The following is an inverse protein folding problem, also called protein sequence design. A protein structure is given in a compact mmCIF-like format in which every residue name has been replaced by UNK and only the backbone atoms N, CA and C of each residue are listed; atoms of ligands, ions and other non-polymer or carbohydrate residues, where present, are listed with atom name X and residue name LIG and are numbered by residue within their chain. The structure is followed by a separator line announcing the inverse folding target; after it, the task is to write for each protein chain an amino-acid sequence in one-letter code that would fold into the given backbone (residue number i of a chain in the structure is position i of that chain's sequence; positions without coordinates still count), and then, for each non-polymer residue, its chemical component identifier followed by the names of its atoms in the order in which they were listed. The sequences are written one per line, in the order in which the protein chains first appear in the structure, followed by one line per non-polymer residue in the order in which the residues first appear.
data_IF_365285788095
#
_entry.id   IF_365285788095
#
_cell.length_a   1.000
_cell.length_b   1.000
_cell.length_c   1.000
_cell.angle_alpha   90.00
_cell.angle_beta   90.00
_cell.angle_gamma   90.00
#
_symmetry.space_group_name_H-M   'P 1'
#
loop_
_entity.id
_entity.type
_entity.pdbx_description
1 polymer ?
#
# COMPACT_ATOMS: atom_id res chain seq x y z
N UNK A 1 6.45 4.25 -19.84
CA UNK A 1 7.33 4.34 -19.12
C UNK A 1 7.40 4.94 -17.50
N UNK A 2 6.94 6.65 -17.84
CA UNK A 2 6.87 7.41 -16.36
C UNK A 2 5.41 7.08 -15.76
N UNK A 3 4.54 6.20 -16.18
CA UNK A 3 3.47 5.85 -15.02
C UNK A 3 3.86 4.63 -14.60
N UNK A 4 4.80 3.74 -14.91
CA UNK A 4 5.64 2.55 -14.43
C UNK A 4 6.29 3.36 -13.01
N UNK A 5 7.47 4.37 -13.34
CA UNK A 5 7.98 5.29 -12.59
C UNK A 5 7.21 5.47 -11.47
N UNK A 6 6.51 6.45 -11.29
CA UNK A 6 5.39 7.07 -10.73
C UNK A 6 4.57 5.66 -9.57
N UNK A 7 4.43 4.46 -10.34
CA UNK A 7 4.11 3.93 -9.56
C UNK A 7 4.98 2.76 -8.39
N UNK A 8 5.87 2.82 -8.95
CA UNK A 8 7.15 2.42 -8.10
C UNK A 8 7.71 3.25 -7.11
N UNK A 9 7.74 4.86 -7.62
CA UNK A 9 7.99 6.04 -6.57
C UNK A 9 7.15 5.98 -5.54
N UNK A 10 5.43 6.17 -5.82
CA UNK A 10 4.65 6.21 -5.13
C UNK A 10 4.43 4.31 -4.11
N UNK A 11 4.76 4.12 -4.59
CA UNK A 11 4.94 2.27 -3.73
C UNK A 11 5.83 2.36 -3.12
N UNK A 12 6.89 2.71 -3.13
CA UNK A 12 8.21 2.85 -2.02
C UNK A 12 8.29 3.72 -1.12
N UNK A 13 7.51 5.01 -1.61
CA UNK A 13 7.30 6.08 -0.53
C UNK A 13 6.01 5.99 0.37
N UNK A 14 5.05 5.21 -0.17
CA UNK A 14 3.78 4.71 1.01
C UNK A 14 4.54 3.28 1.84
N UNK A 15 5.06 2.48 1.22
CA UNK A 15 5.73 1.77 2.45
C UNK A 15 7.31 2.21 3.24
N UNK A 16 7.72 3.67 2.84
CA UNK A 16 8.79 4.10 4.05
C UNK A 16 8.17 4.54 4.73
N UNK A 17 6.44 5.72 4.83
CA UNK A 17 5.49 5.85 5.48
C UNK A 17 4.84 4.90 6.34
N UNK A 18 4.80 3.79 5.49
CA UNK A 18 4.30 2.43 6.20
C UNK A 18 5.29 2.18 7.71
N UNK A 19 6.79 2.46 7.14
CA UNK A 19 7.59 1.85 8.50
C UNK A 19 7.73 2.96 9.08
N UNK A 20 7.82 4.03 9.19
CA UNK A 20 8.01 5.44 9.88
C UNK A 20 6.70 5.17 11.09
N UNK A 21 5.35 4.96 10.66
CA UNK A 21 4.24 4.95 11.19
C UNK A 21 4.57 3.74 12.36
N UNK A 22 4.97 3.03 11.87
CA UNK A 22 5.28 2.02 12.99
C UNK A 22 6.69 1.79 13.49
N UNK A 23 7.32 2.48 13.62
CA UNK A 23 8.84 3.14 13.92
C UNK A 23 8.63 2.29 15.75
N UNK A 24 7.32 2.80 16.46
CA UNK A 24 7.94 2.06 17.77
C UNK A 24 6.16 0.81 17.82
N UNK A 25 5.82 -0.11 16.80
CA UNK A 25 4.97 -0.78 17.27
C UNK A 25 5.39 -2.17 16.42
N UNK A 26 4.94 -3.30 16.97
CA UNK A 26 5.82 -4.35 15.91
C UNK A 26 4.29 -4.11 14.76
N UNK A 27 5.02 -4.55 13.36
CA UNK A 27 4.45 -4.59 12.18
C UNK A 27 3.44 -6.57 12.03
N UNK A 28 2.25 -5.77 12.22
CA UNK A 28 1.17 -6.96 12.22
C UNK A 28 0.94 -6.69 10.90
N UNK A 29 0.51 -7.79 10.20
CA UNK A 29 -0.52 -8.36 8.91
C UNK A 29 -1.95 -7.59 8.73
N UNK A 30 -2.42 -7.31 10.08
CA UNK A 30 -3.44 -6.87 10.02
C UNK A 30 -3.45 -5.14 9.49
N UNK A 31 -2.00 -4.78 10.17
CA UNK A 31 -1.61 -3.06 10.27
C UNK A 31 -1.48 -2.33 8.69
N UNK A 32 -0.95 -3.82 7.65
CA UNK A 32 -0.34 -3.55 7.08
C UNK A 32 -1.39 -3.85 5.74
N UNK A 33 -2.90 -4.86 5.90
CA UNK A 33 -3.95 -5.11 5.12
C UNK A 33 -4.65 -4.11 5.14
N UNK A 34 -4.78 -2.84 6.48
CA UNK A 34 -5.73 -1.67 6.59
C UNK A 34 -5.33 -0.92 5.78
N UNK A 35 -3.95 -0.57 6.05
CA UNK A 35 -2.65 0.45 5.55
C UNK A 35 -2.99 0.25 3.59
N UNK A 36 -3.03 -0.99 3.43
CA UNK A 36 -3.31 -0.80 1.79
C UNK A 36 -4.28 -0.87 1.17
N UNK A 37 -5.38 -0.99 1.97
CA UNK A 37 -6.79 -0.90 1.79
C UNK A 37 -7.13 1.17 1.58
N UNK A 38 -6.76 1.06 2.83
CA UNK A 38 -6.88 2.59 3.28
C UNK A 38 -5.87 3.75 1.88
N UNK A 39 -4.92 3.25 1.43
CA UNK A 39 -4.02 3.50 0.18
C UNK A 39 -5.07 3.83 -0.66
N UNK A 40 -5.58 2.53 -1.09
CA UNK A 40 -6.71 2.01 -2.35
C UNK A 40 -7.58 2.97 -2.38
N UNK A 41 -8.69 3.28 -1.05
CA UNK A 41 -9.87 3.52 -0.82
C UNK A 41 -9.45 5.53 -0.84
N UNK A 42 -8.63 5.98 -0.53
CA UNK A 42 -7.64 7.44 -0.71
C UNK A 42 -7.26 7.56 -2.45
N UNK A 43 -6.78 7.03 -2.57
CA UNK A 43 -6.46 7.03 -4.30
C UNK A 43 -7.29 7.33 -4.92
N UNK A 44 -8.53 5.97 -4.67
CA UNK A 44 -9.47 5.91 -5.76
C UNK A 44 -10.51 6.61 -5.64
N UNK A 45 -10.92 6.77 -4.60
CA UNK A 45 -11.88 8.01 -4.43
C UNK A 45 -11.80 9.64 -4.28
N UNK A 46 -9.87 9.70 -4.01
CA UNK A 46 -9.54 10.72 -3.78
C UNK A 46 -9.18 11.64 -5.36
N UNK A 47 -7.83 11.82 -5.36
CA UNK A 47 -7.14 12.16 -6.34
C UNK A 47 -6.67 11.79 -8.30
N UNK A 48 -6.82 10.11 -8.15
CA UNK A 48 -6.48 9.47 -9.02
C UNK A 48 -7.50 9.53 -9.92
N UNK A 49 -8.97 9.73 -10.20
CA UNK A 49 -10.12 10.32 -11.13
C UNK A 49 -9.75 11.71 -10.80
N UNK A 50 -9.45 12.52 -10.36
CA UNK A 50 -9.32 14.06 -10.51
C UNK A 50 -8.19 13.66 -11.51
N UNK A 51 -7.35 13.31 -11.78
CA UNK A 51 -6.26 13.16 -12.65
C UNK A 51 -6.36 12.90 -13.48
N UNK A 52 -8.09 12.40 -14.36
CA UNK A 52 -8.09 11.31 -15.56
C UNK A 52 -7.67 10.26 -16.14
N UNK A 53 -6.99 9.54 -14.93
CA UNK A 53 -6.55 8.33 -15.22
C UNK A 53 -7.40 7.06 -14.94
N UNK A 54 -8.60 7.35 -14.00
CA UNK A 54 -9.37 6.16 -14.28
C UNK A 54 -11.01 6.51 -13.81
N UNK A 55 -12.00 6.34 -14.40
CA UNK A 55 -13.13 6.31 -14.00
C UNK A 55 -13.52 6.30 -12.27
N UNK A 56 -14.09 7.29 -11.77
CA UNK A 56 -14.40 6.80 -10.08
C UNK A 56 -15.43 5.73 -9.93
N UNK A 57 -15.10 5.40 -8.64
CA UNK A 57 -15.78 3.71 -8.44
C UNK A 57 -17.46 3.74 -8.78
N UNK A 58 -17.72 4.77 -8.43
CA UNK A 58 -19.23 4.50 -9.02
C UNK A 58 -19.70 4.31 -10.31
N UNK A 59 -18.62 4.48 -11.04
CA UNK A 59 -18.68 4.47 -12.32
C UNK A 59 -18.09 2.88 -12.84
N UNK A 60 -17.05 2.41 -12.36
CA UNK A 60 -16.11 1.61 -12.73
C UNK A 60 -17.01 0.11 -12.60
N UNK A 61 -16.63 -0.24 -13.28
CA UNK A 61 -16.47 -2.36 -13.63
C UNK A 61 -16.80 -2.56 -12.20
N UNK A 62 -17.38 -3.45 -11.84
CA UNK A 62 -17.31 -3.65 -10.18
C UNK A 62 -16.57 -5.21 -9.78
N UNK A 63 -15.90 -5.65 -10.84
CA UNK A 63 -15.01 -6.80 -10.89
C UNK A 63 -13.30 -6.12 -10.48
N UNK A 64 -13.60 -4.71 -11.25
CA UNK A 64 -12.03 -3.90 -11.26
C UNK A 64 -12.00 -3.81 -9.99
N UNK A 65 -12.23 -3.40 -9.13
CA UNK A 65 -12.46 -2.43 -7.77
C UNK A 65 -12.07 -3.35 -6.99
N UNK A 66 -12.62 -4.76 -6.92
CA UNK A 66 -12.23 -6.08 -6.65
C UNK A 66 -11.17 -6.21 -6.20
N UNK A 67 -10.15 -6.30 -7.85
CA UNK A 67 -9.27 -6.98 -8.20
C UNK A 67 -8.34 -5.81 -7.68
N UNK A 68 -8.53 -4.57 -7.90
CA UNK A 68 -7.63 -3.35 -7.17
C UNK A 68 -7.44 -3.40 -5.50
N UNK A 69 -8.29 -3.59 -4.88
CA UNK A 69 -8.40 -3.90 -3.26
C UNK A 69 -7.39 -5.07 -3.15
N UNK A 70 -7.67 -6.04 -3.69
CA UNK A 70 -7.28 -7.65 -3.64
C UNK A 70 -5.69 -7.00 -3.73
N UNK A 71 -5.03 -6.72 -4.70
CA UNK A 71 -3.39 -6.08 -4.97
C UNK A 71 -2.80 -5.32 -3.82
N UNK A 72 -4.35 -4.44 -3.41
CA UNK A 72 -3.26 -3.20 -2.16
C UNK A 72 -3.45 -4.55 -0.88
N UNK A 73 -4.20 -5.52 -0.37
CA UNK A 73 -3.98 -5.98 0.39
C UNK A 73 -2.74 -6.85 0.36
N UNK A 74 -2.09 -7.58 -1.05
CA UNK A 74 -1.35 -8.03 -1.25
C UNK A 74 -0.04 -7.42 -0.61
N UNK A 75 -0.18 -6.35 -1.44
CA UNK A 75 0.76 -4.73 -1.03
C UNK A 75 0.99 -4.59 0.48
N UNK A 76 0.06 -4.46 0.95
CA UNK A 76 0.23 -3.99 2.57
C UNK A 76 0.81 -5.31 3.41
N UNK A 77 0.22 -6.07 3.00
CA UNK A 77 0.58 -7.93 3.60
C UNK A 77 1.87 -7.70 3.33
N UNK A 78 2.87 -7.91 2.33
CA UNK A 78 4.31 -7.80 1.67
C UNK A 78 4.83 -6.48 2.41
N UNK A 79 4.38 -5.18 2.64
CA UNK A 79 5.18 -4.43 3.59
C UNK A 79 5.09 -5.43 4.67
N UNK A 80 4.37 -5.18 5.44
CA UNK A 80 4.66 -5.75 7.08
C UNK A 80 5.37 -7.27 7.39
N UNK A 81 4.90 -8.19 6.58
CA UNK A 81 6.14 -9.25 6.68
C UNK A 81 7.34 -8.73 6.24
N UNK A 82 7.86 -7.36 5.12
CA UNK A 82 9.28 -7.20 5.18
C UNK A 82 9.68 -6.42 6.17
N UNK A 83 8.83 -5.52 6.64
CA UNK A 83 9.38 -4.81 7.43
C UNK A 83 9.39 -5.44 8.87
N UNK A 84 8.75 -6.43 9.22
CA UNK A 84 8.79 -7.57 10.40
C UNK A 84 10.47 -8.40 10.24
N UNK A 85 10.75 -9.12 9.39
CA UNK A 85 11.60 -9.51 8.67
C UNK A 85 13.11 -8.66 8.49
N UNK A 86 13.05 -7.21 8.26
CA UNK A 86 14.28 -6.46 8.18
C UNK A 86 14.76 -6.02 9.75
N UNK A 87 13.28 -5.71 10.68
CA UNK A 87 13.42 -5.58 11.81
C UNK A 87 14.18 -6.59 12.93
N UNK A 88 13.86 -8.10 12.47
CA UNK A 88 14.22 -9.33 13.14
C UNK A 88 15.71 -9.56 12.63
N UNK A 89 16.42 -9.32 11.17
CA UNK A 89 17.53 -9.70 10.50
C UNK A 89 18.72 -8.24 11.55
N UNK A 90 17.99 -7.05 11.32
CA UNK A 90 18.98 -5.92 12.65
C UNK A 90 19.16 -6.36 13.90
N UNK A 91 18.17 -7.42 14.59
CA UNK A 91 18.57 -8.00 15.79
C UNK A 91 19.72 -8.91 15.48
N UNK A 92 21.00 -8.55 15.64
CA UNK A 92 22.08 -8.83 15.94
C UNK A 92 21.84 -9.67 17.46
N UNK A 93 22.14 -11.18 17.81
CA UNK A 93 22.03 -11.46 19.14
C UNK A 93 23.50 -11.63 19.59
N UNK A 94 23.75 -10.53 21.01
CA UNK A 94 24.78 -10.13 21.55
C UNK A 94 25.55 -11.27 22.13
#
# INVERSE_FOLDING_TARGET
MLGALAHFAFGAGCGGLFALALARREPRVAAGVAYGLAIWAVSYQGWVPGLGIMPPVHRDRPGRQAIMAAGHVVYGTALALALHRLRRGGRTPA
#
